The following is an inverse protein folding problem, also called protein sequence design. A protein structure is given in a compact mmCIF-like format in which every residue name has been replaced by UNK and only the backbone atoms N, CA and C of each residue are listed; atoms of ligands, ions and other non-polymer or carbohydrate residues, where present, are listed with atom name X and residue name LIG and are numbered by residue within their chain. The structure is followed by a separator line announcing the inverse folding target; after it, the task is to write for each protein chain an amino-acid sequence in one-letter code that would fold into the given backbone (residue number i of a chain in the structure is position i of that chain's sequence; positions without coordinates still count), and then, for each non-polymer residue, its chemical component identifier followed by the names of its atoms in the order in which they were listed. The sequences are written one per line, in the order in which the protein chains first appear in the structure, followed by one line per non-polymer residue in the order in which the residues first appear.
data_IF_644784736162
#
_entry.id   IF_644784736162
#
_cell.length_a   1.000
_cell.length_b   1.000
_cell.length_c   1.000
_cell.angle_alpha   90.00
_cell.angle_beta   90.00
_cell.angle_gamma   90.00
#
_symmetry.space_group_name_H-M   'P 1'
#
loop_
_entity.id
_entity.type
_entity.pdbx_description
1 polymer ?
#
# COMPACT_ATOMS: atom_id res chain seq x y z
N UNK A 1 14.39 0.39 14.09
CA UNK A 1 13.29 1.35 13.62
C UNK A 1 13.48 1.91 12.18
N UNK A 2 12.71 2.43 11.56
CA UNK A 2 13.14 2.53 10.06
C UNK A 2 12.91 3.93 10.15
N UNK A 3 13.79 4.42 9.16
CA UNK A 3 14.32 6.03 9.06
C UNK A 3 13.13 6.84 8.52
N UNK A 4 12.72 7.98 9.36
CA UNK A 4 11.65 9.02 8.51
C UNK A 4 11.17 8.84 7.21
N UNK A 5 12.51 9.44 6.74
CA UNK A 5 12.59 9.16 5.32
C UNK A 5 11.98 8.13 4.37
N UNK A 6 11.96 7.16 5.04
CA UNK A 6 11.06 5.97 4.40
C UNK A 6 9.71 6.16 4.68
N UNK A 7 9.28 6.26 5.93
CA UNK A 7 8.02 6.33 6.50
C UNK A 7 7.42 7.80 5.42
N UNK A 8 7.79 8.26 5.17
CA UNK A 8 7.24 9.66 4.66
C UNK A 8 6.91 9.27 3.05
N UNK A 9 8.07 8.83 2.27
CA UNK A 9 7.55 7.93 1.20
C UNK A 9 6.99 6.98 1.29
N UNK A 10 6.64 6.58 2.06
CA UNK A 10 5.56 5.47 1.30
C UNK A 10 3.99 6.19 1.94
N UNK A 11 4.29 7.43 2.88
CA UNK A 11 2.79 8.09 3.14
C UNK A 11 2.71 8.92 1.59
N UNK A 12 3.62 9.49 1.12
CA UNK A 12 3.20 9.96 -0.09
C UNK A 12 2.62 9.31 -1.09
N UNK A 13 3.47 8.34 -1.51
CA UNK A 13 2.80 6.95 -1.97
C UNK A 13 1.54 6.86 -2.00
N UNK A 14 0.61 6.75 -0.83
CA UNK A 14 -0.43 6.43 -0.67
C UNK A 14 -1.54 7.82 -1.01
N UNK A 15 -1.10 9.24 -0.54
CA UNK A 15 -1.67 10.15 -0.94
C UNK A 15 -1.77 10.67 -2.55
N UNK A 16 -0.83 9.89 -3.55
CA UNK A 16 -0.55 10.10 -4.76
C UNK A 16 -1.55 9.22 -5.05
N UNK A 17 -1.18 7.52 -4.72
CA UNK A 17 -2.36 6.27 -5.54
C UNK A 17 -3.99 6.94 -5.30
N UNK A 18 -4.38 7.45 -4.11
CA UNK A 18 -5.67 7.81 -3.83
C UNK A 18 -6.14 9.08 -4.76
N UNK A 19 -4.97 10.14 -5.27
CA UNK A 19 -5.45 11.13 -6.30
C UNK A 19 -5.51 10.11 -7.05
N UNK A 20 -4.91 9.46 -8.31
CA UNK A 20 -5.12 8.92 -9.02
C UNK A 20 -5.19 7.98 -9.37
N UNK A 21 -6.21 7.18 -8.85
CA UNK A 21 -6.82 6.03 -8.79
C UNK A 21 -8.16 6.05 -9.30
N UNK A 22 -8.89 6.91 -9.69
CA UNK A 22 -10.17 6.88 -10.67
C UNK A 22 -9.37 6.69 -12.25
N UNK A 23 -8.28 7.67 -12.43
CA UNK A 23 -7.66 7.74 -13.49
C UNK A 23 -7.18 6.43 -13.96
N UNK A 24 -6.03 5.87 -13.03
CA UNK A 24 -5.65 4.74 -13.36
C UNK A 24 -6.87 3.60 -13.71
N UNK A 25 -8.01 3.07 -12.77
CA UNK A 25 -8.64 2.50 -13.49
C UNK A 25 -9.55 2.73 -14.66
N UNK A 26 -10.44 3.87 -15.06
CA UNK A 26 -10.50 3.80 -16.33
C UNK A 26 -9.44 3.57 -17.33
N UNK A 27 -8.43 3.77 -17.21
CA UNK A 27 -7.41 3.91 -18.28
C UNK A 27 -7.07 2.25 -18.55
N UNK A 28 -7.05 1.62 -17.24
CA UNK A 28 -6.92 0.18 -17.08
C UNK A 28 -8.46 -0.77 -18.05
N UNK A 29 -9.53 -0.20 -17.45
CA UNK A 29 -10.63 -0.33 -18.26
C UNK A 29 -10.31 -0.89 -19.60
N UNK A 30 -9.85 0.18 -20.14
CA UNK A 30 -10.00 0.31 -21.73
C UNK A 30 -8.77 -0.59 -22.01
N UNK A 31 -7.53 -0.73 -21.58
CA UNK A 31 -6.32 -1.33 -21.53
C UNK A 31 -7.34 -2.92 -22.19
N UNK A 32 -7.56 -3.13 -20.70
CA UNK A 32 -7.82 -4.83 -20.83
C UNK A 32 -9.06 -5.38 -21.49
N UNK A 33 -10.46 -4.19 -21.69
CA UNK A 33 -11.17 -4.26 -22.88
C UNK A 33 -10.65 -5.04 -24.21
N UNK A 34 -10.74 -6.53 -24.67
CA UNK A 34 -10.20 -6.84 -26.11
C UNK A 34 -11.22 -6.42 -26.84
N UNK A 35 -11.91 -6.14 -27.10
CA UNK A 35 -13.33 -5.72 -27.88
C UNK A 35 -12.76 -4.42 -28.75
N UNK A 36 -12.28 -3.49 -28.08
CA UNK A 36 -11.90 -1.64 -28.81
C UNK A 36 -10.54 -2.63 -29.72
N UNK A 37 -10.22 -1.74 -30.48
CA UNK A 37 -9.09 -1.21 -31.48
C UNK A 37 -7.90 -1.12 -31.06
N UNK A 38 -6.72 -1.92 -31.31
CA UNK A 38 -5.29 -1.66 -30.78
C UNK A 38 -4.67 -0.47 -30.97
N UNK A 39 -5.54 0.56 -31.51
CA UNK A 39 -4.37 2.02 -31.57
C UNK A 39 -5.43 2.30 -30.16
N UNK A 40 -6.38 2.38 -29.76
CA UNK A 40 -7.15 2.78 -28.73
C UNK A 40 -6.88 2.57 -27.38
N UNK A 41 -6.15 1.52 -27.22
CA UNK A 41 -5.50 0.50 -26.58
C UNK A 41 -4.07 0.81 -25.92
N UNK A 42 -3.70 0.81 -27.33
CA UNK A 42 -1.88 1.62 -27.50
C UNK A 42 -2.31 3.47 -26.63
N UNK A 43 -3.13 4.13 -27.29
CA UNK A 43 -3.09 5.45 -26.63
C UNK A 43 -3.36 5.60 -24.77
N UNK A 44 -4.13 4.40 -24.16
CA UNK A 44 -4.68 4.33 -23.38
C UNK A 44 -3.23 3.96 -22.23
N UNK A 45 -2.62 2.82 -23.32
CA UNK A 45 -1.29 2.36 -22.43
C UNK A 45 -0.75 3.45 -22.39
N UNK A 46 0.15 4.28 -23.21
CA UNK A 46 0.61 5.17 -23.64
C UNK A 46 0.46 6.59 -22.25
N UNK A 47 -0.79 7.06 -22.42
CA UNK A 47 -2.02 7.95 -20.65
C UNK A 47 -1.27 7.33 -19.59
N UNK A 48 -1.77 5.95 -19.30
CA UNK A 48 -0.46 5.69 -18.32
C UNK A 48 0.45 5.51 -17.97
N UNK A 49 1.09 5.28 -18.70
CA UNK A 49 2.85 5.46 -18.67
C UNK A 49 3.28 6.80 -18.11
N UNK A 50 2.61 8.36 -18.75
CA UNK A 50 2.72 9.38 -18.37
C UNK A 50 2.54 9.69 -16.91
N UNK A 51 1.02 8.80 -15.81
CA UNK A 51 1.43 8.89 -15.11
C UNK A 51 2.56 8.57 -14.02
N UNK A 52 2.07 9.45 -12.61
CA UNK A 52 3.45 9.21 -11.82
C UNK A 52 3.88 7.52 -11.56
N UNK A 53 5.08 7.18 -11.43
CA UNK A 53 5.15 5.93 -11.01
C UNK A 53 4.43 5.64 -9.72
N UNK A 54 4.99 6.13 -8.75
CA UNK A 54 4.38 6.09 -7.26
C UNK A 54 2.69 6.33 -7.10
N UNK A 55 2.06 6.70 -7.99
CA UNK A 55 0.75 6.64 -8.07
C UNK A 55 0.21 4.88 -8.29
N UNK A 56 1.53 4.18 -8.66
CA UNK A 56 1.24 2.79 -8.73
C UNK A 56 0.62 2.04 -7.35
N UNK A 57 -0.54 1.43 -7.03
CA UNK A 57 -0.91 0.68 -5.70
C UNK A 57 0.27 -0.28 -5.25
N UNK A 58 0.89 -1.37 -6.28
CA UNK A 58 1.78 -2.16 -5.68
C UNK A 58 3.44 -1.58 -5.01
N UNK A 59 3.39 0.18 -5.12
CA UNK A 59 4.94 0.47 -4.79
C UNK A 59 4.52 0.95 -3.31
N UNK A 60 3.06 0.71 -2.90
CA UNK A 60 2.66 0.75 -1.02
C UNK A 60 3.25 -0.28 -0.59
N UNK A 61 4.20 0.05 0.60
CA UNK A 61 4.55 -0.99 1.50
C UNK A 61 3.19 -1.05 3.06
N UNK A 62 3.31 -1.97 3.14
CA UNK A 62 2.63 -2.58 4.64
C UNK A 62 3.58 -1.91 5.50
N UNK A 63 3.04 -1.26 6.06
CA UNK A 63 4.30 -0.41 7.74
C UNK A 63 3.74 -0.47 9.31
N UNK A 64 4.16 -0.87 10.19
CA UNK A 64 4.33 -0.87 11.75
C UNK A 64 3.82 0.88 11.57
N UNK A 65 2.34 1.34 11.99
CA UNK A 65 2.22 2.64 12.26
C UNK A 65 2.75 3.12 13.66
N UNK A 66 3.60 2.34 14.48
CA UNK A 66 4.03 2.73 15.36
C UNK A 66 5.35 2.24 15.53
N UNK A 67 6.53 1.83 14.54
CA UNK A 67 7.50 1.99 14.56
C UNK A 67 7.89 2.21 12.91
N UNK A 68 7.35 1.87 11.73
CA UNK A 68 7.72 2.05 10.59
C UNK A 68 8.13 0.69 9.94
N UNK A 69 8.03 0.01 10.86
CA UNK A 69 8.96 -1.43 10.07
C UNK A 69 8.52 -1.63 8.95
N UNK A 70 9.15 -2.66 7.71
CA UNK A 70 8.86 -2.74 6.57
C UNK A 70 7.71 -4.53 6.42
N UNK A 71 8.20 -5.26 7.52
CA UNK A 71 8.59 -6.53 7.40
C UNK A 71 7.75 -6.87 9.32
N UNK A 72 7.48 -8.44 8.80
CA UNK A 72 6.37 -8.80 9.83
C UNK A 72 5.27 -8.09 10.35
N UNK A 73 4.55 -7.43 8.74
CA UNK A 73 3.07 -6.77 9.78
C UNK A 73 2.11 -7.21 9.75
N UNK A 74 1.12 -7.02 10.69
CA UNK A 74 0.13 -7.39 11.02
C UNK A 74 -1.09 -6.69 9.75
N UNK A 75 -1.76 -6.68 8.83
CA UNK A 75 -2.17 -6.20 7.93
C UNK A 75 -3.69 -5.46 8.58
N UNK A 76 -4.69 -6.36 9.46
CA UNK A 76 -5.01 -6.08 10.40
C UNK A 76 -5.18 -5.42 11.03
N UNK A 77 -4.38 -5.12 12.28
CA UNK A 77 -3.91 -4.27 13.39
C UNK A 77 -3.13 -3.52 12.77
N UNK A 78 -2.07 -3.12 11.43
CA UNK A 78 -1.22 -2.44 11.15
C UNK A 78 -0.37 -2.04 11.84
N UNK A 79 0.77 -2.85 12.60
CA UNK A 79 1.39 -3.20 13.80
C UNK A 79 2.35 -4.22 13.37
N UNK A 80 3.51 -3.95 13.78
CA UNK A 80 4.92 -5.09 13.37
C UNK A 80 4.56 -6.38 14.32
N UNK A 81 5.05 -7.42 14.40
CA UNK A 81 5.13 -8.84 15.16
C UNK A 81 5.61 -8.39 16.75
N UNK A 82 6.83 -7.10 16.78
CA UNK A 82 7.64 -7.14 18.02
C UNK A 82 6.19 -5.71 18.78
N UNK A 83 5.99 -4.88 18.02
CA UNK A 83 4.89 -3.77 18.67
C UNK A 83 3.99 -4.50 19.29
N UNK A 84 3.51 -5.68 18.49
CA UNK A 84 2.02 -6.47 18.87
C UNK A 84 2.42 -7.18 20.41
N UNK A 85 3.32 -7.40 19.87
CA UNK A 85 3.75 -8.54 21.22
C UNK A 85 3.94 -7.36 22.58
N UNK A 86 5.01 -6.29 22.70
CA UNK A 86 5.13 -5.60 23.24
C UNK A 86 3.63 -4.40 24.07
N UNK A 87 2.83 -4.25 23.23
CA UNK A 87 1.51 -3.79 23.05
C UNK A 87 0.46 -4.74 24.11
N UNK A 88 0.53 -6.20 23.79
CA UNK A 88 0.08 -7.00 24.25
C UNK A 88 0.40 -7.54 25.54
N UNK A 89 1.66 -7.61 25.46
CA UNK A 89 2.27 -7.86 27.09
C UNK A 89 1.94 -6.62 28.07
N UNK A 90 1.82 -5.23 27.61
CA UNK A 90 1.66 -4.42 28.56
C UNK A 90 -0.02 -4.24 28.33
N UNK A 91 -1.11 -4.86 28.00
CA UNK A 91 -2.30 -4.78 28.32
C UNK A 91 -2.84 -3.58 27.75
N UNK A 92 -2.29 -3.30 26.41
CA UNK A 92 -2.99 -2.48 25.33
C UNK A 92 -3.46 -2.63 24.44
N UNK A 93 -3.65 -3.82 23.88
CA UNK A 93 -4.13 -4.40 23.13
C UNK A 93 -5.88 -5.46 24.00
N UNK A 94 -7.05 -5.20 23.26
CA UNK A 94 -8.12 -5.84 24.41
C UNK A 94 -8.07 -7.29 23.27
N UNK A 95 -8.50 -8.10 24.18
CA UNK A 95 -8.80 -9.72 23.56
C UNK A 95 -7.35 -10.49 23.01
N UNK A 96 -6.47 -10.33 23.45
CA UNK A 96 -5.24 -10.46 22.82
C UNK A 96 -5.00 -11.70 24.22
N UNK A 97 -4.54 -12.89 23.81
CA UNK A 97 -4.22 -13.98 24.66
C UNK A 97 -2.57 -14.64 24.15
N UNK A 98 -2.23 -15.20 25.02
CA UNK A 98 -0.89 -16.17 24.53
C UNK A 98 -1.28 -17.34 24.24
N UNK A 99 -0.72 -18.04 22.80
CA UNK A 99 -1.55 -18.93 22.36
C UNK A 99 -0.01 -20.18 23.04
N UNK A 100 0.72 -19.48 23.39
CA UNK A 100 2.23 -20.77 24.04
C UNK A 100 2.77 -19.58 25.20
N UNK A 101 3.22 -20.77 25.42
CA UNK A 101 3.82 -20.31 27.32
C UNK A 101 5.58 -20.03 27.11
#
# INVERSE_FOLDING_TARGET
MAKTSSIQKNLKRIKLVKKYAKKRAALKKIINNKKLELSERFEAQLKLNKLPNNSAKIRIRNRCEVTGRPHGVYRKLKISRIALRDMASSGKIPGITKSSW
#
